data_IF_644892439438
#
_entry.id   IF_644892439438
#
_cell.length_a   1.000
_cell.length_b   1.000
_cell.length_c   1.000
_cell.angle_alpha   90.00
_cell.angle_beta   90.00
_cell.angle_gamma   90.00
#
_symmetry.space_group_name_H-M   'P 1'
#
loop_
_entity.id
_entity.type
_entity.pdbx_description
1 polymer ?
#
# COMPACT_ATOMS: atom_id res chain seq x y z
N UNK A 1 20.38 6.89 6.70
CA UNK A 1 21.08 5.79 6.05
C UNK A 1 20.82 5.94 4.71
N UNK A 2 21.55 5.64 3.88
CA UNK A 2 21.16 6.32 2.25
C UNK A 2 21.70 4.46 1.80
N UNK A 3 20.84 3.88 1.21
CA UNK A 3 21.30 2.52 1.04
C UNK A 3 21.26 2.32 -0.59
N UNK A 4 22.05 1.90 -1.30
CA UNK A 4 22.02 1.50 -3.11
C UNK A 4 22.12 0.51 -2.93
N UNK A 5 21.46 -0.80 -3.08
CA UNK A 5 21.65 -1.63 -3.53
C UNK A 5 20.84 -2.20 -5.02
N UNK A 6 21.47 -3.38 -5.91
CA UNK A 6 20.53 -4.08 -6.54
C UNK A 6 19.56 -5.43 -6.31
N UNK A 7 18.45 -5.53 -6.68
CA UNK A 7 17.82 -6.45 -6.35
C UNK A 7 18.23 -8.05 -6.54
N UNK A 8 18.82 -8.01 -7.89
CA UNK A 8 19.44 -9.55 -8.37
C UNK A 8 20.39 -9.98 -7.49
N UNK A 9 21.27 -8.77 -6.72
CA UNK A 9 22.08 -9.64 -5.94
C UNK A 9 21.57 -10.28 -4.16
N UNK A 10 20.59 -9.93 -3.92
CA UNK A 10 19.06 -10.59 -3.04
C UNK A 10 18.40 -11.67 -3.49
N UNK A 11 19.00 -11.59 -4.90
CA UNK A 11 18.03 -13.03 -5.65
C UNK A 11 16.84 -13.37 -5.49
N UNK A 12 16.33 -11.76 -5.05
CA UNK A 12 14.39 -11.57 -5.19
C UNK A 12 13.54 -11.92 -6.11
N UNK A 13 14.06 -12.06 -7.47
CA UNK A 13 13.31 -12.56 -9.00
C UNK A 13 14.54 -12.21 -9.89
N UNK A 14 14.51 -13.23 -11.02
CA UNK A 14 15.22 -13.26 -11.93
C UNK A 14 15.05 -12.58 -13.40
N UNK A 15 13.88 -11.72 -13.00
CA UNK A 15 12.70 -11.03 -13.95
C UNK A 15 13.55 -9.38 -13.46
N UNK A 16 14.18 -8.95 -12.82
CA UNK A 16 15.34 -7.99 -12.51
C UNK A 16 16.19 -7.76 -12.29
N UNK A 17 17.25 -8.54 -13.68
CA UNK A 17 18.47 -8.37 -13.85
C UNK A 17 18.37 -6.32 -14.73
N UNK A 18 19.64 -6.12 -14.12
CA UNK A 18 19.73 -4.42 -14.69
C UNK A 18 18.79 -3.44 -13.88
N UNK A 19 18.71 -3.79 -12.57
CA UNK A 19 17.38 -2.97 -11.64
C UNK A 19 18.36 -2.67 -10.87
N UNK A 20 18.58 -1.37 -10.38
CA UNK A 20 19.26 -0.44 -9.36
C UNK A 20 17.75 0.41 -8.31
N UNK A 21 17.80 0.11 -7.51
CA UNK A 21 17.18 0.48 -6.07
C UNK A 21 17.49 1.55 -5.02
N UNK A 22 17.45 2.79 -4.89
CA UNK A 22 18.16 3.69 -4.22
C UNK A 22 17.20 4.27 -3.02
N UNK A 23 17.52 3.75 -2.07
CA UNK A 23 16.43 4.49 -1.06
C UNK A 23 17.30 5.07 -0.06
N UNK A 24 16.72 6.34 0.32
CA UNK A 24 16.98 7.14 1.88
C UNK A 24 15.71 6.90 2.82
N UNK A 25 15.87 6.21 4.27
CA UNK A 25 14.94 5.60 4.74
C UNK A 25 15.57 6.51 6.44
N UNK A 26 14.68 6.79 7.47
CA UNK A 26 15.16 6.69 8.60
C UNK A 26 13.75 6.16 9.29
N UNK A 27 13.98 5.35 9.98
CA UNK A 27 12.47 4.96 10.73
C UNK A 27 13.13 5.11 12.51
N UNK A 28 12.16 4.85 13.44
CA UNK A 28 12.44 5.44 14.51
C UNK A 28 11.02 4.70 15.09
N UNK A 29 10.72 3.84 15.94
CA UNK A 29 10.14 2.57 16.95
C UNK A 29 10.22 2.24 18.04
N UNK A 30 9.46 2.38 18.73
CA UNK A 30 9.21 1.64 19.67
C UNK A 30 8.32 0.51 20.06
N UNK A 31 8.57 -0.56 20.86
CA UNK A 31 7.84 -1.73 20.77
C UNK A 31 8.82 -3.20 20.71
N UNK A 32 8.19 -4.25 21.19
CA UNK A 32 8.51 -5.47 21.04
C UNK A 32 8.19 -6.71 20.14
N UNK A 33 7.50 -5.68 19.00
CA UNK A 33 6.40 -6.45 17.73
C UNK A 33 6.70 -5.77 16.87
N UNK A 34 6.28 -6.47 15.62
CA UNK A 34 5.84 -5.64 13.98
C UNK A 34 4.27 -5.20 14.86
N UNK A 35 3.85 -6.00 15.63
CA UNK A 35 2.13 -5.51 15.64
C UNK A 35 2.00 -4.44 16.74
N UNK A 36 2.86 -4.14 17.63
CA UNK A 36 3.17 -3.47 18.87
C UNK A 36 3.60 -2.04 18.63
N UNK A 37 4.23 -1.96 17.16
CA UNK A 37 4.86 -0.73 16.72
C UNK A 37 4.41 0.51 17.37
N UNK A 38 5.10 1.12 17.64
CA UNK A 38 5.01 2.93 17.98
C UNK A 38 5.78 3.34 17.27
N UNK A 39 5.67 4.57 16.31
CA UNK A 39 6.48 5.51 15.64
C UNK A 39 6.75 5.87 14.06
N UNK A 40 7.64 6.02 13.84
CA UNK A 40 7.33 6.30 11.98
C UNK A 40 8.66 5.76 10.94
N UNK A 41 7.90 5.67 10.09
CA UNK A 41 9.50 5.77 9.42
C UNK A 41 8.77 7.40 7.95
N UNK A 42 9.97 8.04 7.75
CA UNK A 42 10.18 8.62 6.50
C UNK A 42 11.21 7.92 5.67
N UNK A 43 10.85 8.05 4.04
CA UNK A 43 11.51 7.73 3.26
C UNK A 43 11.57 9.26 2.42
N UNK A 44 12.74 9.51 2.16
CA UNK A 44 13.03 10.86 2.33
C UNK A 44 13.14 11.25 -0.06
N UNK A 45 13.62 9.71 0.01
CA UNK A 45 13.62 9.48 -1.52
C UNK A 45 13.52 8.06 -1.83
N UNK A 46 12.95 7.49 -3.12
CA UNK A 46 12.96 6.17 -3.34
C UNK A 46 13.36 6.12 -4.90
N UNK A 47 14.45 6.13 -5.10
CA UNK A 47 14.44 6.22 -6.86
C UNK A 47 14.84 4.49 -7.36
N UNK A 48 13.89 4.37 -8.27
CA UNK A 48 13.53 2.49 -8.71
C UNK A 48 14.03 3.08 -9.93
N UNK A 49 15.19 1.90 -10.76
CA UNK A 49 15.60 2.45 -12.62
C UNK A 49 15.64 0.53 -12.64
N UNK A 50 14.62 0.53 -13.74
CA UNK A 50 15.03 -0.48 -14.89
C UNK A 50 14.93 -0.08 -16.42
N UNK A 51 15.40 -1.22 -17.34
CA UNK A 51 15.54 -0.71 -18.80
C UNK A 51 13.88 -0.47 -18.79
N UNK A 52 12.97 -0.57 -18.72
CA UNK A 52 11.65 -0.70 -19.24
C UNK A 52 10.80 0.91 -18.94
N UNK A 53 11.25 0.80 -17.19
CA UNK A 53 10.80 1.86 -15.91
C UNK A 53 11.86 2.44 -15.03
N UNK A 54 11.13 3.98 -15.03
CA UNK A 54 11.90 4.61 -14.25
C UNK A 54 10.71 5.01 -13.21
N UNK A 55 11.42 4.69 -12.23
CA UNK A 55 10.52 5.36 -11.20
C UNK A 55 11.27 6.11 -9.81
N UNK A 56 10.39 7.24 -9.41
CA UNK A 56 10.91 8.58 -8.46
C UNK A 56 9.75 8.48 -7.14
N UNK A 57 10.29 8.12 -5.97
CA UNK A 57 9.29 8.72 -4.87
C UNK A 57 9.93 9.51 -3.99
N UNK A 58 9.08 10.74 -3.55
CA UNK A 58 9.89 11.39 -1.90
C UNK A 58 9.04 11.54 -1.10
N UNK A 59 9.43 11.72 -0.02
CA UNK A 59 8.89 12.52 0.66
C UNK A 59 6.95 11.63 1.47
N UNK A 60 7.51 10.27 1.77
CA UNK A 60 6.55 9.22 2.22
C UNK A 60 6.95 8.91 3.39
N UNK A 61 5.89 9.55 4.24
CA UNK A 61 5.82 9.59 5.74
C UNK A 61 4.64 8.30 6.31
N UNK A 62 5.53 6.82 7.21
CA UNK A 62 4.16 6.02 7.81
C UNK A 62 4.37 6.23 9.03
N UNK A 63 3.29 6.73 9.72
CA UNK A 63 3.28 6.75 11.21
C UNK A 63 2.03 5.44 11.85
N UNK A 64 2.81 5.06 12.48
CA UNK A 64 1.90 3.74 13.23
C UNK A 64 1.70 4.18 14.85
N UNK A 65 0.87 3.97 15.41
CA UNK A 65 0.51 4.90 16.84
C UNK A 65 -0.74 3.29 17.06
N UNK A 66 -0.33 3.30 18.25
CA UNK A 66 -1.58 2.16 19.22
C UNK A 66 -2.00 3.14 20.66
N UNK A 67 -3.10 3.21 20.99
CA UNK A 67 -3.35 3.46 22.67
C UNK A 67 -3.72 2.33 23.29
N UNK A 68 -4.05 2.59 24.46
CA UNK A 68 -4.03 1.79 25.98
C UNK A 68 -5.45 0.48 25.56
N UNK A 69 -6.19 1.28 24.51
CA UNK A 69 -7.34 -0.20 24.43
C UNK A 69 -6.86 -0.81 22.73
N UNK A 70 -5.76 -1.22 22.44
CA UNK A 70 -5.14 -1.71 21.28
C UNK A 70 -5.51 -1.32 20.22
N UNK A 71 -6.11 0.12 19.99
CA UNK A 71 -6.76 0.36 19.09
C UNK A 71 -5.52 1.28 17.71
N UNK A 72 -4.91 0.60 16.73
CA UNK A 72 -4.68 0.90 16.50
C UNK A 72 -4.68 2.21 15.03
N UNK A 73 -3.46 3.23 15.15
CA UNK A 73 -3.59 4.26 13.63
C UNK A 73 -2.82 4.09 12.63
N UNK A 74 -2.97 3.65 11.27
CA UNK A 74 -1.71 4.12 10.13
C UNK A 74 -2.19 4.82 9.73
N UNK A 75 -1.45 5.90 9.95
CA UNK A 75 -1.22 7.62 8.72
C UNK A 75 -0.40 7.21 7.63
N UNK A 76 -0.29 7.60 6.60
CA UNK A 76 0.06 7.37 5.53
C UNK A 76 0.19 8.87 4.97
N UNK A 77 1.12 9.51 4.47
CA UNK A 77 1.31 10.67 4.07
C UNK A 77 2.68 11.11 2.81
N UNK A 78 1.84 10.99 1.56
CA UNK A 78 2.72 11.33 0.70
C UNK A 78 2.20 12.04 -0.74
N UNK A 79 3.10 12.25 -1.79
CA UNK A 79 2.68 13.25 -2.64
C UNK A 79 1.71 12.40 -3.82
N UNK A 80 1.55 10.88 -3.33
CA UNK A 80 0.37 10.47 -4.57
C UNK A 80 -0.73 9.76 -3.47
N UNK A 81 -0.91 9.33 -2.25
CA UNK A 81 -1.47 8.64 -1.33
C UNK A 81 -1.25 9.43 0.30
N UNK A 82 -2.52 9.91 0.45
CA UNK A 82 -2.51 10.67 1.98
C UNK A 82 -3.81 9.90 2.79
N UNK A 83 -3.22 9.46 3.97
CA UNK A 83 -4.82 8.70 4.51
C UNK A 83 -4.63 7.93 5.96
N UNK A 84 -5.72 7.43 6.59
CA UNK A 84 -5.84 6.41 7.77
C UNK A 84 -6.23 5.34 7.56
N UNK A 85 -5.43 4.34 8.54
CA UNK A 85 -6.35 3.30 8.17
C UNK A 85 -6.23 2.69 10.25
N UNK A 86 -7.19 2.44 10.75
CA UNK A 86 -7.76 2.80 12.36
C UNK A 86 -8.83 1.56 12.60
N UNK A 87 -8.06 0.95 13.35
CA UNK A 87 -9.28 -0.20 14.08
C UNK A 87 -8.21 -1.16 14.96
N UNK A 88 -8.92 -2.51 15.29
CA UNK A 88 -8.37 -3.74 15.54
C UNK A 88 -7.86 -4.37 14.22
N UNK A 89 -6.22 -4.29 14.20
CA UNK A 89 -5.31 -5.20 12.53
C UNK A 89 -4.23 -5.67 13.49
N UNK A 90 -3.64 -6.57 12.59
CA UNK A 90 -2.15 -6.61 12.38
C UNK A 90 -1.60 -6.57 11.37
N UNK A 91 -0.09 -5.34 11.30
CA UNK A 91 0.22 -4.96 10.60
C UNK A 91 0.84 -6.18 9.23
N UNK A 92 1.01 -7.45 9.96
CA UNK A 92 1.44 -8.30 9.48
C UNK A 92 0.40 -9.19 8.32
N UNK A 93 -1.02 -8.90 8.72
CA UNK A 93 -2.28 -9.46 8.28
C UNK A 93 -2.66 -8.59 7.36
N UNK A 94 -2.73 -7.27 7.62
CA UNK A 94 -3.41 -6.78 6.76
C UNK A 94 -3.23 -6.23 5.32
N UNK A 95 -1.97 -6.36 4.55
CA UNK A 95 -1.58 -7.06 3.33
C UNK A 95 -2.64 -7.94 2.22
N UNK A 96 -3.14 -8.94 3.94
CA UNK A 96 -3.41 -10.17 2.50
C UNK A 96 -4.85 -10.16 2.78
N UNK A 97 -5.69 -9.32 4.24
CA UNK A 97 -6.95 -8.81 4.07
C UNK A 97 -7.04 -7.76 2.62
N UNK A 98 -6.64 -6.98 2.28
CA UNK A 98 -6.69 -6.17 1.17
C UNK A 98 -6.43 -7.07 -0.03
N UNK A 99 -5.81 -8.12 0.05
CA UNK A 99 -5.79 -8.93 -1.27
C UNK A 99 -7.08 -9.55 -1.57
N UNK A 100 -7.45 -10.28 -0.36
CA UNK A 100 -8.57 -10.96 -0.06
C UNK A 100 -9.84 -10.30 -0.36
N UNK A 101 -9.86 -8.92 -0.14
CA UNK A 101 -10.89 -8.22 -1.24
C UNK A 101 -10.75 -7.59 -2.27
N UNK A 102 -10.10 -7.44 -2.40
CA UNK A 102 -9.58 -7.01 -4.06
C UNK A 102 -10.22 -8.46 -5.10
N UNK A 103 -9.48 -9.78 -4.93
CA UNK A 103 -9.84 -11.20 -4.86
C UNK A 103 -11.12 -11.04 -5.08
N UNK A 104 -12.37 -10.33 -4.43
CA UNK A 104 -13.52 -10.79 -3.88
C UNK A 104 -14.27 -10.22 -4.77
N UNK A 105 -14.04 -8.53 -4.60
CA UNK A 105 -15.23 -7.23 -5.20
C UNK A 105 -14.42 -6.89 -6.99
N UNK A 106 -13.28 -7.21 -7.12
CA UNK A 106 -12.49 -6.70 -8.36
C UNK A 106 -12.07 -8.51 -9.03
N UNK A 107 -13.12 -9.33 -8.96
CA UNK A 107 -12.36 -10.54 -9.56
C UNK A 107 -11.26 -10.42 -11.03
N UNK A 108 -11.55 -9.51 -11.87
CA UNK A 108 -10.94 -8.50 -13.16
C UNK A 108 -9.29 -8.43 -12.52
N UNK A 109 -8.73 -8.46 -11.22
CA UNK A 109 -7.63 -8.35 -11.08
C UNK A 109 -6.64 -9.98 -11.00
N UNK A 110 -6.40 -10.26 -11.98
CA UNK A 110 -5.03 -11.60 -11.98
C UNK A 110 -4.69 -11.88 -10.73
N UNK A 111 -4.80 -11.52 -9.50
CA UNK A 111 -3.73 -11.50 -8.65
C UNK A 111 -3.18 -12.99 -8.05
N UNK A 112 -2.16 -12.85 -8.04
CA UNK A 112 -1.12 -14.56 -7.73
C UNK A 112 -1.79 -15.52 -7.20
N UNK A 113 -1.88 -16.41 -7.47
CA UNK A 113 -2.71 -17.83 -6.85
C UNK A 113 -1.92 -18.21 -5.72
N UNK A 114 -2.49 -16.84 -4.47
CA UNK A 114 -2.49 -17.43 -3.07
C UNK A 114 -3.73 -18.04 -2.72
N UNK A 115 -3.49 -18.94 -1.83
CA UNK A 115 -4.34 -19.09 -1.21
C UNK A 115 -5.19 -18.11 -0.04
N UNK A 116 -6.14 -17.94 0.38
CA UNK A 116 -6.15 -16.61 1.18
C UNK A 116 -6.09 -16.83 2.11
N UNK A 117 -5.24 -16.22 3.32
CA UNK A 117 -4.87 -16.36 4.20
C UNK A 117 -6.18 -15.77 5.17
N UNK A 118 -6.01 -16.94 6.29
CA UNK A 118 -6.65 -16.09 6.87
C UNK A 118 -6.44 -15.48 8.11
N UNK A 119 -7.68 -14.39 8.42
CA UNK A 119 -7.20 -12.70 8.81
C UNK A 119 -7.90 -12.25 9.80
N UNK A 120 -7.64 -11.67 10.81
CA UNK A 120 -9.01 -11.35 11.96
C UNK A 120 -9.46 -9.86 11.90
N UNK A 121 -8.72 -8.83 10.85
CA UNK A 121 -8.76 -7.24 11.32
C UNK A 121 -10.20 -6.62 11.05
N UNK A 122 -10.61 -5.26 11.40
CA UNK A 122 -11.14 -4.61 11.62
C UNK A 122 -11.09 -3.19 11.74
N UNK A 123 -11.32 -2.73 11.15
CA UNK A 123 -10.35 -1.20 10.39
C UNK A 123 -11.34 -0.30 9.63
N UNK A 124 -11.86 0.70 10.03
CA UNK A 124 -12.15 1.96 9.03
C UNK A 124 -10.56 2.35 8.39
N UNK A 125 -10.78 3.02 7.15
CA UNK A 125 -10.10 3.62 5.93
C UNK A 125 -10.47 4.93 5.38
N UNK A 126 -9.77 5.47 5.64
CA UNK A 126 -9.92 6.77 4.68
C UNK A 126 -9.14 7.34 3.44
N UNK A 127 -8.79 6.92 2.49
CA UNK A 127 -7.93 7.61 1.88
C UNK A 127 -7.98 8.61 0.54
N UNK A 128 -7.11 9.39 0.26
CA UNK A 128 -6.63 10.23 -0.60
C UNK A 128 -5.98 9.77 -1.49
N UNK A 129 -6.35 9.52 -3.11
CA UNK A 129 -5.81 9.26 -4.02
C UNK A 129 -5.46 9.92 -4.90
N UNK A 130 -4.03 10.53 -4.80
CA UNK A 130 -3.53 11.65 -5.82
C UNK A 130 -2.94 10.97 -7.10
N UNK A 131 -2.50 9.64 -7.14
CA UNK A 131 -1.35 9.28 -8.17
C UNK A 131 -1.51 8.08 -7.50
N UNK A 132 -2.05 7.08 -8.65
CA UNK A 132 -1.40 5.35 -8.78
C UNK A 132 -0.34 4.95 -9.61
N UNK A 133 0.11 5.87 -10.40
CA UNK A 133 1.32 5.35 -10.82
C UNK A 133 2.11 4.65 -10.15
N UNK A 134 2.54 4.90 -9.26
CA UNK A 134 3.37 4.44 -8.16
C UNK A 134 3.89 2.35 -7.75
N UNK A 135 1.77 2.69 -7.51
CA UNK A 135 1.09 1.58 -7.32
C UNK A 135 1.05 0.47 -8.48
N UNK A 136 0.98 1.45 -9.39
CA UNK A 136 0.53 0.62 -10.38
C UNK A 136 1.59 -0.40 -11.16
N UNK A 137 2.85 0.31 -10.85
CA UNK A 137 4.53 0.00 -11.29
C UNK A 137 4.82 -1.08 -10.16
N UNK A 138 4.88 -0.91 -8.64
CA UNK A 138 5.35 -1.48 -7.95
C UNK A 138 3.98 -3.05 -7.60
N UNK A 139 3.25 -2.91 -7.45
CA UNK A 139 2.32 -3.85 -7.61
C UNK A 139 1.30 -4.39 -8.58
N UNK A 140 2.11 -4.09 -10.05
CA UNK A 140 1.66 -4.92 -11.25
C UNK A 140 -0.11 -4.65 -11.87
N UNK A 141 -0.71 -3.32 -10.92
CA UNK A 141 -2.27 -3.48 -11.24
C UNK A 141 -2.61 -2.18 -12.37
N UNK A 142 -2.91 -2.85 -13.43
CA UNK A 142 -3.25 -1.79 -14.35
C UNK A 142 -4.18 -1.20 -14.36
N UNK A 143 -4.80 -0.34 -13.19
CA UNK A 143 -5.59 0.87 -12.47
C UNK A 143 -4.48 2.10 -12.32
N UNK A 144 -5.01 3.33 -13.10
CA UNK A 144 -4.62 4.56 -13.06
C UNK A 144 -5.70 5.25 -12.72
N UNK A 145 -5.34 5.85 -11.91
CA UNK A 145 -6.10 7.11 -11.16
C UNK A 145 -4.82 8.76 -11.57
N UNK A 146 -6.20 9.59 -12.34
CA UNK A 146 -5.28 10.54 -12.72
C UNK A 146 -5.57 11.49 -12.04
N UNK A 147 -6.40 11.81 -11.41
CA UNK A 147 -6.82 13.25 -10.41
C UNK A 147 -7.13 12.72 -8.77
N UNK A 148 -7.58 13.27 -8.30
CA UNK A 148 -7.59 13.35 -6.58
C UNK A 148 -8.92 12.77 -6.31
N UNK A 149 -8.89 11.10 -6.15
CA UNK A 149 -9.78 10.28 -5.73
C UNK A 149 -9.48 10.13 -4.07
N UNK A 150 -11.02 9.64 -3.42
CA UNK A 150 -11.26 9.64 -2.62
C UNK A 150 -11.52 7.90 -2.21
N UNK A 151 -11.08 7.29 -1.35
CA UNK A 151 -11.62 6.06 -0.90
C UNK A 151 -11.85 5.74 0.57
N UNK A 152 -13.08 5.85 1.26
CA UNK A 152 -13.36 5.47 2.67
C UNK A 152 -13.97 4.24 2.92
N UNK A 153 -14.19 3.72 3.54
CA UNK A 153 -14.46 1.97 3.94
C UNK A 153 -14.48 2.04 5.36
N UNK A 154 -15.03 0.21 5.97
CA UNK A 154 -15.22 -0.38 6.56
C UNK A 154 -14.89 -1.74 6.41
N UNK A 155 -14.23 -2.55 6.57
CA UNK A 155 -13.48 -4.02 6.85
C UNK A 155 -13.90 -4.32 8.29
N UNK A 156 -14.44 -5.35 8.23
CA UNK A 156 -14.66 -6.61 8.99
C UNK A 156 -14.49 -8.20 8.60
N UNK A 157 -13.57 -8.77 9.10
CA UNK A 157 -13.16 -10.03 8.69
C UNK A 157 -14.09 -10.82 8.90
N UNK A 158 -14.28 -10.94 10.37
CA UNK A 158 -14.94 -12.04 10.94
C UNK A 158 -16.34 -11.85 10.67
N UNK A 159 -16.75 -10.89 10.41
CA UNK A 159 -18.31 -10.49 9.94
C UNK A 159 -18.34 -10.43 8.03
N UNK A 160 -17.24 -10.79 7.93
CA UNK A 160 -17.36 -10.39 6.05
C UNK A 160 -17.76 -9.63 5.75
N UNK A 161 -17.79 -8.74 6.28
CA UNK A 161 -18.19 -7.28 5.74
C UNK A 161 -17.40 -6.28 5.03
N UNK A 162 -17.28 -5.78 4.11
CA UNK A 162 -16.90 -4.46 3.38
C UNK A 162 -18.32 -3.36 3.31
N UNK A 163 -17.79 -1.96 3.44
CA UNK A 163 -18.55 -1.01 3.37
C UNK A 163 -17.37 -0.07 2.75
N UNK A 164 -17.79 0.10 0.97
CA UNK A 164 -16.73 1.35 0.26
C UNK A 164 -17.46 2.12 -0.38
N UNK A 165 -17.17 3.40 0.00
CA UNK A 165 -17.41 4.85 -0.61
C UNK A 165 -16.39 5.18 -1.46
N UNK A 166 -16.27 5.31 -2.77
CA UNK A 166 -15.48 5.58 -3.77
C UNK A 166 -15.85 7.03 -4.46
N UNK A 167 -14.86 8.28 -4.65
CA UNK A 167 -15.18 8.94 -5.48
C UNK A 167 -14.08 9.06 -6.33
N UNK A 168 -14.01 8.44 -7.67
CA UNK A 168 -12.66 8.69 -8.97
C UNK A 168 -12.88 9.26 -10.17
N UNK A 169 -12.61 10.79 -10.03
CA UNK A 169 -13.67 11.24 -11.34
C UNK A 169 -12.86 11.11 -12.33
N UNK A 170 -11.59 10.37 -12.78
CA UNK A 170 -10.93 9.94 -13.66
C UNK A 170 -10.52 9.20 -13.62
N UNK A 171 -10.48 7.67 -13.92
CA UNK A 171 -9.83 6.38 -14.01
C UNK A 171 -9.79 5.62 -15.17
N UNK A 172 -8.76 5.24 -15.34
CA UNK A 172 -8.28 4.05 -16.16
C UNK A 172 -8.03 2.65 -15.86
N UNK A 173 -8.10 1.65 -16.68
CA UNK A 173 -7.98 -0.06 -16.10
C UNK A 173 -8.05 -0.54 -17.72
N UNK A 174 -6.69 -1.31 -17.66
CA UNK A 174 -5.90 -1.23 -19.43
C UNK A 174 -6.53 -0.85 -20.55
N UNK A 175 -5.75 0.48 -19.89
CA UNK A 175 -6.33 1.37 -21.59
C UNK A 175 -7.14 2.28 -21.30
N UNK A 176 -8.20 1.36 -21.01
CA UNK A 176 -9.76 1.90 -21.04
C UNK A 176 -10.33 3.14 -19.77
N UNK A 177 -10.73 4.39 -20.74
CA UNK A 177 -10.90 5.28 -19.50
C UNK A 177 -12.54 5.53 -19.17
N UNK A 178 -12.43 5.99 -17.78
CA UNK A 178 -13.44 6.00 -17.25
C UNK A 178 -13.91 7.43 -16.52
N UNK A 179 -15.20 8.06 -16.85
CA UNK A 179 -15.30 9.84 -16.48
C UNK A 179 -16.70 9.12 -15.61
N UNK A 180 -16.59 10.17 -14.22
CA UNK A 180 -17.90 10.58 -13.78
C UNK A 180 -18.63 11.45 -13.92
#
# INVERSE_FOLDING_TARGET
>A
AVSHFRPNTLHLTPKYKDTELSVKIKADFTGSSINDMNGEINIDSLQYTAPDQNFFMDNLRIAATQNDEHQKRLTINSNFLRGTIEGDYSYQTLPASVLNIMRRYIPALILPDKRPRETANNFYFDLHIYNTEILSTVFQIPLKVYTHSTLKGYFNDKLQRLRVEGYFPRLSYKEKFFES
#
